data_IF_549263124592
#
_entry.id   IF_549263124592
#
_cell.length_a   1.000
_cell.length_b   1.000
_cell.length_c   1.000
_cell.angle_alpha   90.00
_cell.angle_beta   90.00
_cell.angle_gamma   90.00
#
_symmetry.space_group_name_H-M   'P 1'
#
loop_
_entity.id
_entity.type
_entity.pdbx_description
1 polymer ?
#
# COMPACT_ATOMS: atom_id res chain seq x y z
N UNK A 1 -27.43 40.46 -9.20
CA UNK A 1 -26.70 39.85 -9.24
C UNK A 1 -26.02 38.91 -8.56
N UNK A 2 -26.68 37.89 -7.45
CA UNK A 2 -25.81 37.18 -6.55
C UNK A 2 -25.26 35.64 -6.82
N UNK A 3 -23.94 36.08 -7.11
CA UNK A 3 -22.78 35.02 -7.60
C UNK A 3 -23.50 33.46 -6.79
N UNK A 4 -23.83 32.55 -6.59
CA UNK A 4 -24.28 31.71 -6.07
C UNK A 4 -22.24 30.62 -6.45
N UNK A 5 -21.94 31.04 -5.11
CA UNK A 5 -20.40 30.13 -5.31
C UNK A 5 -21.16 28.70 -5.21
N UNK A 6 -20.89 27.53 -5.97
CA UNK A 6 -20.67 26.55 -5.89
C UNK A 6 -20.02 26.16 -4.98
N UNK A 7 -20.29 25.27 -3.78
CA UNK A 7 -19.29 24.87 -2.77
C UNK A 7 -19.27 23.03 -3.22
N UNK A 8 -18.19 23.19 -3.96
CA UNK A 8 -17.55 22.07 -4.47
C UNK A 8 -17.15 21.20 -2.81
N UNK A 9 -18.14 20.27 -2.62
CA UNK A 9 -17.38 19.58 -1.25
C UNK A 9 -16.49 18.73 -2.04
N UNK A 10 -15.06 19.06 -1.80
CA UNK A 10 -14.36 17.73 -2.22
C UNK A 10 -15.00 16.42 -1.88
N UNK A 11 -15.33 15.57 -3.10
CA UNK A 11 -15.78 14.10 -2.38
C UNK A 11 -14.72 13.22 -1.46
N UNK A 12 -14.85 13.14 -0.37
CA UNK A 12 -14.12 12.45 0.35
C UNK A 12 -13.77 10.90 0.00
N UNK A 13 -12.26 10.38 0.19
CA UNK A 13 -12.19 9.00 -0.32
C UNK A 13 -12.81 8.35 0.56
N UNK A 14 -13.17 6.73 0.47
CA UNK A 14 -14.00 5.94 1.32
C UNK A 14 -13.38 5.85 2.73
N UNK A 15 -12.12 5.50 2.30
CA UNK A 15 -11.06 5.30 3.78
C UNK A 15 -10.99 6.33 4.79
N UNK A 16 -10.83 8.02 4.22
CA UNK A 16 -10.78 8.81 4.78
C UNK A 16 -12.28 9.04 5.74
N UNK A 17 -13.36 8.72 5.22
CA UNK A 17 -14.70 8.69 6.57
C UNK A 17 -14.35 7.66 6.82
N UNK A 18 -14.17 6.55 6.99
CA UNK A 18 -13.97 5.21 7.91
C UNK A 18 -12.82 5.84 8.85
N UNK A 19 -11.93 6.33 8.51
CA UNK A 19 -10.79 6.67 9.62
C UNK A 19 -11.62 8.29 10.59
N UNK A 20 -12.11 8.75 10.14
CA UNK A 20 -13.05 9.96 10.74
C UNK A 20 -13.64 9.33 11.64
N UNK A 21 -14.69 8.11 11.08
CA UNK A 21 -15.36 7.55 11.67
C UNK A 21 -14.75 6.66 13.42
N UNK A 22 -13.50 6.67 13.11
CA UNK A 22 -12.64 5.38 14.08
C UNK A 22 -12.34 6.42 15.02
N UNK A 23 -11.29 8.27 14.40
CA UNK A 23 -10.82 8.53 15.74
C UNK A 23 -12.35 9.30 16.77
N UNK A 24 -13.34 9.22 15.84
CA UNK A 24 -14.42 9.87 16.69
C UNK A 24 -15.22 9.00 17.17
N UNK A 25 -15.03 7.69 17.34
CA UNK A 25 -15.66 6.20 18.09
C UNK A 25 -16.91 5.93 17.84
N UNK A 26 -17.31 6.72 16.50
CA UNK A 26 -18.71 6.13 16.38
C UNK A 26 -18.73 5.48 15.57
N UNK A 27 -18.88 4.10 15.64
CA UNK A 27 -19.61 3.07 15.13
C UNK A 27 -21.10 3.20 13.99
N UNK A 28 -20.28 3.12 12.76
CA UNK A 28 -21.34 3.42 11.65
C UNK A 28 -22.15 1.84 11.82
N UNK A 29 -23.55 2.19 11.90
CA UNK A 29 -24.74 1.46 12.49
C UNK A 29 -25.07 1.00 10.58
N UNK A 30 -24.23 0.33 10.37
CA UNK A 30 -24.60 -0.62 8.86
C UNK A 30 -25.12 -1.97 9.28
N UNK A 31 -25.77 -2.46 8.24
CA UNK A 31 -26.72 -3.88 8.61
C UNK A 31 -25.15 -4.56 8.47
N UNK A 32 -24.97 -5.75 8.91
CA UNK A 32 -23.93 -6.91 8.72
C UNK A 32 -23.94 -7.34 7.50
N UNK A 33 -24.98 -7.70 6.70
CA UNK A 33 -25.00 -8.18 5.54
C UNK A 33 -24.05 -7.32 4.37
N UNK A 34 -24.41 -5.68 4.56
CA UNK A 34 -23.82 -4.82 4.36
C UNK A 34 -22.06 -4.36 4.38
N UNK A 35 -22.18 -4.23 5.67
CA UNK A 35 -20.73 -4.60 5.91
C UNK A 35 -19.99 -5.46 5.03
N UNK A 36 -20.24 -6.80 5.32
CA UNK A 36 -19.61 -7.94 4.48
C UNK A 36 -19.42 -8.06 3.50
N UNK A 37 -20.63 -7.62 2.28
CA UNK A 37 -20.12 -6.70 1.19
C UNK A 37 -19.30 -6.25 0.82
N UNK A 38 -19.48 -5.00 1.50
CA UNK A 38 -18.43 -4.01 1.30
C UNK A 38 -17.01 -4.44 1.35
N UNK A 39 -16.89 -4.94 2.49
CA UNK A 39 -15.25 -5.72 2.92
C UNK A 39 -15.46 -7.18 1.61
N UNK A 40 -16.06 -7.11 1.15
CA UNK A 40 -15.85 -8.16 0.26
C UNK A 40 -15.28 -7.71 -1.21
N UNK A 41 -15.76 -6.82 -1.77
CA UNK A 41 -15.84 -6.11 -2.63
C UNK A 41 -14.51 -5.22 -2.68
N UNK A 42 -14.10 -4.49 -0.91
CA UNK A 42 -12.67 -3.97 -1.08
C UNK A 42 -11.67 -5.18 -1.06
N UNK A 43 -11.58 -6.21 -0.84
CA UNK A 43 -10.65 -7.26 -0.90
C UNK A 43 -10.60 -7.84 -2.28
N UNK A 44 -11.60 -7.96 -2.88
CA UNK A 44 -11.66 -8.36 -4.09
C UNK A 44 -10.65 -7.79 -5.32
N UNK A 45 -10.19 -6.43 -4.73
CA UNK A 45 -9.41 -5.45 -5.64
C UNK A 45 -7.65 -5.84 -5.24
N UNK A 46 -7.66 -7.66 -4.75
CA UNK A 46 -6.20 -7.81 -3.97
C UNK A 46 -5.97 -9.00 -4.47
N UNK A 47 -4.40 -9.77 -4.63
CA UNK A 47 -4.33 -11.00 -4.74
C UNK A 47 -3.84 -11.12 -3.53
N UNK A 48 -3.97 -12.55 -3.09
CA UNK A 48 -3.68 -12.86 -2.09
C UNK A 48 -2.72 -14.43 -1.90
N UNK A 49 -1.72 -13.76 -1.09
CA UNK A 49 -0.60 -15.52 -1.18
C UNK A 49 -1.07 -15.56 0.28
N UNK A 50 -1.19 -17.08 0.67
CA UNK A 50 -0.91 -17.67 2.18
C UNK A 50 0.59 -17.63 2.48
N UNK A 51 0.56 -17.20 3.66
CA UNK A 51 1.99 -17.13 3.69
C UNK A 51 2.15 -17.50 5.42
N UNK A 52 3.25 -18.44 5.77
CA UNK A 52 3.48 -18.82 6.81
C UNK A 52 4.83 -18.19 7.77
N UNK A 53 4.64 -17.47 8.56
CA UNK A 53 5.19 -16.90 9.77
C UNK A 53 5.54 -17.38 11.25
N UNK A 54 6.33 -17.29 11.93
CA UNK A 54 7.09 -17.88 13.08
C UNK A 54 5.91 -17.48 14.09
N UNK A 55 5.39 -16.48 13.63
CA UNK A 55 4.40 -16.07 14.65
C UNK A 55 2.93 -16.21 14.52
N UNK A 56 2.83 -16.94 12.94
CA UNK A 56 1.30 -17.26 12.83
C UNK A 56 1.21 -16.94 11.68
N UNK A 57 0.31 -17.41 10.89
CA UNK A 57 -0.21 -17.42 9.18
C UNK A 57 -0.49 -16.03 8.65
N UNK A 58 -0.25 -16.15 7.68
CA UNK A 58 -0.97 -14.31 7.29
C UNK A 58 -1.25 -14.66 5.70
N UNK A 59 -2.73 -14.17 5.35
CA UNK A 59 -2.74 -13.79 4.00
C UNK A 59 -2.51 -12.18 3.25
N UNK A 60 -1.16 -12.55 2.41
CA UNK A 60 -0.74 -11.26 2.33
C UNK A 60 -1.29 -10.66 1.15
N UNK A 61 -2.15 -9.15 1.17
CA UNK A 61 -2.69 -9.24 0.12
C UNK A 61 -1.84 -7.80 -1.20
N UNK A 62 -1.92 -7.67 -2.72
CA UNK A 62 -1.23 -7.10 -3.16
C UNK A 62 -2.41 -6.14 -4.09
N UNK A 63 -2.49 -5.32 -4.32
CA UNK A 63 -3.64 -4.75 -4.74
C UNK A 63 -3.04 -5.26 -6.76
N UNK A 64 -4.54 -5.86 -7.25
CA UNK A 64 -4.26 -5.98 -8.91
C UNK A 64 -3.44 -4.91 -9.90
N UNK A 65 -3.45 -4.15 -9.42
CA UNK A 65 -2.98 -2.32 -9.93
C UNK A 65 -1.25 -2.92 -9.83
N UNK A 66 -1.20 -3.32 -8.63
CA UNK A 66 0.67 -3.47 -8.72
C UNK A 66 1.20 -4.07 -10.17
N UNK A 67 0.28 -5.37 -10.11
CA UNK A 67 0.65 -6.20 -11.13
C UNK A 67 1.35 -5.29 -12.29
N UNK A 68 0.25 -4.01 -13.01
CA UNK A 68 0.42 -3.56 -14.28
C UNK A 68 1.94 -2.84 -14.56
N UNK A 69 2.39 -2.75 -12.87
CA UNK A 69 3.74 -1.79 -12.50
C UNK A 69 4.18 -2.83 -13.13
N UNK A 70 4.88 -3.83 -12.31
CA UNK A 70 5.46 -4.82 -12.44
C UNK A 70 5.91 -5.68 -13.81
N UNK A 71 4.71 -6.08 -14.29
CA UNK A 71 4.55 -6.53 -15.83
C UNK A 71 5.95 -5.11 -16.81
N UNK A 72 5.62 -4.24 -16.42
CA UNK A 72 6.47 -3.11 -17.06
C UNK A 72 7.94 -2.58 -16.40
N UNK A 73 8.42 -3.49 -15.26
CA UNK A 73 9.31 -3.30 -14.55
C UNK A 73 9.94 -1.82 -14.17
N UNK A 74 8.77 -0.82 -13.87
CA UNK A 74 8.77 0.19 -13.38
C UNK A 74 8.64 -0.19 -11.78
N UNK A 75 9.92 0.96 -11.14
CA UNK A 75 10.14 0.97 -9.75
C UNK A 75 8.61 1.96 -9.13
N UNK A 76 8.59 1.30 -8.06
CA UNK A 76 7.14 1.75 -7.58
C UNK A 76 7.01 2.34 -6.07
N UNK A 77 5.94 1.95 -5.31
CA UNK A 77 5.37 2.12 -4.08
C UNK A 77 4.18 0.66 -3.95
N UNK A 78 4.58 -0.34 -3.19
CA UNK A 78 3.88 -1.55 -3.19
C UNK A 78 3.49 -1.19 -1.71
N UNK A 79 1.86 -0.98 -2.01
CA UNK A 79 1.01 -1.37 -0.41
C UNK A 79 0.88 -2.89 -0.08
N UNK A 80 1.34 -3.56 0.66
CA UNK A 80 0.59 -4.82 1.24
C UNK A 80 0.01 -5.15 2.21
N UNK A 81 -1.19 -5.58 2.24
CA UNK A 81 -2.24 -6.06 3.27
C UNK A 81 -1.87 -7.21 4.06
N UNK A 82 -1.49 -7.56 5.10
CA UNK A 82 -1.43 -8.32 6.05
C UNK A 82 -2.91 -8.87 6.84
N UNK A 83 -3.51 -10.16 6.73
CA UNK A 83 -4.69 -10.83 7.42
C UNK A 83 -3.75 -11.77 8.27
N UNK A 84 -4.66 -11.83 9.65
CA UNK A 84 -3.48 -13.06 10.24
C UNK A 84 -4.71 -13.70 11.14
N UNK A 85 -5.93 -13.66 9.98
CA UNK A 85 -7.45 -14.28 10.81
C UNK A 85 -8.64 -12.72 11.31
N UNK A 86 -9.87 -13.39 11.36
CA UNK A 86 -10.61 -12.89 12.02
C UNK A 86 -10.55 -11.82 13.26
N UNK A 87 -9.86 -12.77 14.06
CA UNK A 87 -9.85 -12.21 16.10
C UNK A 87 -8.76 -11.08 15.78
N UNK A 88 -7.72 -11.06 14.53
CA UNK A 88 -6.90 -9.83 14.78
C UNK A 88 -7.31 -9.16 13.84
N UNK A 89 -6.01 -7.87 14.20
CA UNK A 89 -6.95 -6.70 13.19
C UNK A 89 -5.60 -6.45 12.21
N UNK A 90 -5.87 -6.37 11.03
CA UNK A 90 -5.22 -6.07 9.92
C UNK A 90 -3.92 -5.14 10.45
N UNK A 91 -2.68 -5.83 9.13
CA UNK A 91 -1.93 -4.91 9.09
C UNK A 91 -1.36 -4.32 7.83
N UNK A 92 -1.15 -3.38 8.13
CA UNK A 92 -0.51 -2.25 6.52
C UNK A 92 1.18 -1.98 6.28
N UNK A 93 1.40 -2.93 5.23
CA UNK A 93 3.15 -2.19 5.31
C UNK A 93 3.03 -1.51 3.51
N UNK A 94 4.15 -0.59 3.79
CA UNK A 94 4.29 -0.36 2.41
C UNK A 94 6.03 -0.47 2.05
N UNK A 95 5.95 -1.10 1.07
CA UNK A 95 6.97 -1.38 0.13
C UNK A 95 7.22 -0.77 -1.00
N UNK A 96 8.65 0.19 -0.84
CA UNK A 96 9.55 1.42 -2.20
C UNK A 96 10.02 -0.15 -2.64
N UNK A 97 9.85 -0.35 -3.93
CA UNK A 97 10.43 -1.23 -4.78
C UNK A 97 11.06 -0.14 -6.04
N UNK A 98 12.22 -0.69 -6.15
CA UNK A 98 13.51 0.28 -6.99
C UNK A 98 13.60 -1.11 -7.84
N UNK A 99 13.27 -0.82 -9.06
CA UNK A 99 13.94 -1.88 -10.06
C UNK A 99 14.61 -1.30 -11.27
N UNK A 100 16.02 -1.94 -11.59
CA UNK A 100 16.17 -0.58 -12.56
C UNK A 100 17.74 -1.67 -13.10
N UNK A 101 18.43 -1.37 -14.01
CA UNK A 101 19.46 -2.43 -14.90
C UNK A 101 20.50 -2.96 -13.57
N UNK A 102 20.89 -2.44 -12.71
CA UNK A 102 22.36 -2.71 -11.39
C UNK A 102 21.26 -2.61 -10.15
N UNK A 103 21.80 -3.28 -9.47
CA UNK A 103 21.81 -3.22 -7.90
C UNK A 103 21.99 -1.55 -7.35
N UNK A 104 21.63 -0.76 -6.72
CA UNK A 104 21.52 0.80 -6.32
C UNK A 104 22.04 0.23 -4.76
N UNK A 105 22.07 -0.59 -4.17
CA UNK A 105 21.89 -1.06 -2.26
C UNK A 105 21.54 -0.46 -1.71
N UNK A 106 20.26 0.49 -2.09
CA UNK A 106 19.38 1.48 -1.48
C UNK A 106 19.32 1.33 -0.04
N UNK A 107 19.69 2.74 0.85
CA UNK A 107 19.69 2.60 2.11
C UNK A 107 18.37 4.10 2.55
N UNK A 108 17.94 4.55 1.16
CA UNK A 108 17.07 5.87 1.22
C UNK A 108 16.02 6.16 0.56
N UNK A 109 15.06 6.02 1.03
CA UNK A 109 13.88 6.40 -0.07
C UNK A 109 13.10 7.55 0.15
N UNK A 110 13.23 8.99 -1.01
CA UNK A 110 12.32 9.90 -0.38
C UNK A 110 11.48 10.13 -1.81
N UNK A 111 10.13 11.23 -1.06
CA UNK A 111 9.24 11.05 -1.92
C UNK A 111 8.06 11.99 -2.18
N UNK A 112 8.71 12.88 -3.30
CA UNK A 112 8.40 14.38 -2.92
C UNK A 112 7.07 14.35 -3.82
N UNK A 113 5.75 15.21 -2.76
CA UNK A 113 4.87 15.38 -3.65
C UNK A 113 4.60 17.22 -3.31
N UNK A 114 3.81 17.38 -4.06
CA UNK A 114 3.21 18.69 -4.73
C UNK A 114 3.66 19.50 -3.16
N UNK A 115 3.23 19.18 -2.06
CA UNK A 115 3.63 19.91 -0.82
C UNK A 115 4.48 19.56 0.01
N UNK A 116 5.18 18.44 0.55
CA UNK A 116 6.18 18.14 1.19
C UNK A 116 7.18 16.75 0.82
N UNK A 117 8.65 16.40 1.54
CA UNK A 117 9.41 15.49 1.22
C UNK A 117 8.80 14.45 1.86
N UNK A 118 8.99 13.61 1.90
CA UNK A 118 8.81 12.43 2.96
C UNK A 118 9.85 11.66 2.62
N UNK A 119 11.15 11.13 3.63
CA UNK A 119 12.42 10.38 3.78
C UNK A 119 12.17 9.39 4.45
N UNK A 120 12.42 8.42 4.09
CA UNK A 120 12.75 6.60 4.81
C UNK A 120 14.07 6.29 4.89
N UNK A 121 14.52 6.17 5.59
CA UNK A 121 16.29 5.26 5.73
C UNK A 121 15.70 3.88 6.20
N UNK A 122 17.08 3.39 6.18
CA UNK A 122 16.91 2.00 6.02
C UNK A 122 16.78 1.58 8.09
N UNK A 123 16.84 2.56 8.74
CA UNK A 123 16.32 2.64 10.16
C UNK A 123 14.83 2.78 10.40
N UNK A 124 14.22 2.89 9.31
CA UNK A 124 12.39 2.86 9.51
C UNK A 124 12.37 1.64 8.50
N UNK A 125 13.01 0.44 8.11
CA UNK A 125 12.44 -0.08 7.58
C UNK A 125 12.16 -1.37 8.33
N UNK A 126 11.26 -2.51 8.27
CA UNK A 126 10.86 -3.27 8.88
C UNK A 126 12.03 -4.48 9.07
N UNK A 127 13.14 -4.66 8.09
CA UNK A 127 13.79 -5.55 7.61
C UNK A 127 14.93 -4.86 6.30
N UNK A 128 16.08 -5.98 6.53
CA UNK A 128 17.30 -5.51 5.37
C UNK A 128 16.16 -5.28 4.04
N UNK A 129 16.52 -4.61 3.59
CA UNK A 129 16.51 -4.05 2.07
C UNK A 129 16.50 -5.91 1.03
N UNK A 130 15.48 -5.92 0.03
CA UNK A 130 14.98 -7.33 -0.32
C UNK A 130 15.92 -7.61 -1.79
N UNK A 131 16.81 -7.90 -1.87
CA UNK A 131 17.35 -7.84 -3.58
C UNK A 131 16.69 -9.51 -4.11
N UNK A 132 16.47 -9.21 -4.94
CA UNK A 132 15.96 -10.36 -5.91
C UNK A 132 16.61 -9.63 -7.72
N UNK A 133 15.77 -10.66 -8.17
CA UNK A 133 15.36 -9.95 -9.69
C UNK A 133 14.44 -10.40 -9.84
N UNK A 134 14.61 -9.66 -11.39
CA UNK A 134 12.72 -9.32 -11.12
C UNK A 134 12.98 -9.26 -13.12
N UNK A 135 11.90 -10.35 -14.01
CA UNK A 135 12.13 -10.45 -14.94
C UNK A 135 10.96 -9.66 -15.65
N UNK A 136 11.27 -9.02 -16.36
CA UNK A 136 10.71 -7.86 -17.15
C UNK A 136 9.77 -8.26 -18.91
N UNK A 137 8.61 -7.38 -19.07
CA UNK A 137 7.87 -7.70 -20.72
C UNK A 137 9.07 -8.47 -21.30
N UNK A 138 9.62 -7.64 -21.38
CA UNK A 138 11.06 -7.90 -23.14
C UNK A 138 11.88 -8.92 -22.68
N UNK A 139 11.67 -10.20 -21.60
CA UNK A 139 12.32 -11.19 -21.77
C UNK A 139 13.52 -10.91 -20.20
N UNK A 140 14.16 -9.30 -20.24
CA UNK A 140 15.48 -9.08 -20.01
C UNK A 140 15.03 -9.14 -18.21
N UNK A 141 16.14 -9.88 -17.29
CA UNK A 141 16.32 -9.68 -16.20
C UNK A 141 17.05 -8.48 -15.68
N UNK A 142 16.16 -7.62 -14.35
CA UNK A 142 16.73 -6.26 -13.68
C UNK A 142 16.73 -6.41 -12.59
N UNK A 143 17.28 -5.98 -11.85
CA UNK A 143 17.76 -5.87 -10.21
C UNK A 143 16.47 -5.34 -9.65
N UNK A 144 16.27 -5.93 -8.88
CA UNK A 144 15.25 -6.01 -7.81
C UNK A 144 15.15 -5.53 -6.37
N UNK A 145 14.85 -4.46 -5.99
CA UNK A 145 15.18 -4.25 -4.51
C UNK A 145 14.15 -3.59 -3.70
N UNK A 146 13.42 -4.19 -2.55
CA UNK A 146 12.36 -3.76 -2.20
C UNK A 146 12.34 -3.26 -0.82
N UNK A 147 12.56 -2.35 0.22
CA UNK A 147 12.04 -1.58 1.31
C UNK A 147 10.74 -2.30 1.53
N UNK A 148 10.76 -2.55 3.23
CA UNK A 148 9.04 -2.65 3.98
C UNK A 148 9.27 -1.79 4.84
N UNK A 149 8.16 -1.01 5.00
CA UNK A 149 8.19 -0.49 6.33
C UNK A 149 6.20 -0.71 6.51
N UNK A 150 6.68 -0.83 8.13
CA UNK A 150 5.01 -1.39 8.73
C UNK A 150 4.50 0.34 9.00
N UNK A 151 3.05 0.49 8.14
CA UNK A 151 2.74 1.79 8.46
C UNK A 151 2.09 2.24 9.65
N UNK A 152 2.50 3.24 9.94
CA UNK A 152 1.99 3.82 11.21
C UNK A 152 0.89 5.31 10.78
N UNK A 153 0.21 5.68 12.11
CA UNK A 153 -0.61 6.64 12.20
C UNK A 153 -0.13 7.90 11.16
N UNK A 154 1.22 8.55 11.14
CA UNK A 154 1.76 9.19 10.63
C UNK A 154 1.78 9.13 8.72
N UNK A 155 1.84 7.86 8.65
CA UNK A 155 2.36 7.01 7.40
C UNK A 155 0.75 7.31 6.71
N UNK A 156 -0.19 7.19 7.10
CA UNK A 156 -1.22 7.13 6.61
C UNK A 156 -2.09 8.68 5.81
N UNK A 157 -1.57 9.56 6.96
CA UNK A 157 -1.25 11.02 6.43
C UNK A 157 -0.82 11.59 5.23
N UNK A 158 0.87 10.86 5.42
CA UNK A 158 1.59 11.22 4.03
C UNK A 158 0.50 10.22 2.86
N UNK A 159 0.39 9.10 3.12
CA UNK A 159 -0.36 8.20 1.67
C UNK A 159 -1.22 8.71 1.70
N UNK A 160 -2.12 9.73 2.09
CA UNK A 160 -3.50 10.34 1.55
C UNK A 160 -2.86 11.65 0.60
N UNK A 161 -1.70 12.32 1.65
CA UNK A 161 -0.96 13.48 0.56
C UNK A 161 -0.75 13.42 -1.10
N UNK A 162 0.19 11.85 -0.48
CA UNK A 162 0.41 11.45 -2.18
C UNK A 162 -0.79 10.96 -3.26
N UNK A 163 -1.68 10.07 -2.43
CA UNK A 163 -2.52 10.07 -3.33
C UNK A 163 -2.89 11.18 -4.49
N UNK A 164 -3.37 12.44 -3.28
CA UNK A 164 -4.00 13.93 -3.85
C UNK A 164 -2.99 14.56 -4.65
N UNK A 165 -1.85 14.12 -4.71
CA UNK A 165 -0.90 15.11 -5.19
C UNK A 165 -0.91 14.86 -6.99
N UNK A 166 -0.62 15.94 -7.91
CA UNK A 166 -0.41 15.78 -9.16
C UNK A 166 0.62 15.16 -9.48
N UNK A 167 1.61 15.45 -9.26
CA UNK A 167 3.21 15.10 -9.40
C UNK A 167 3.73 14.33 -7.73
N UNK A 168 3.59 13.34 -8.33
CA UNK A 168 5.11 12.16 -7.28
C UNK A 168 6.18 12.02 -7.90
N UNK A 169 6.92 12.37 -7.28
CA UNK A 169 8.82 11.82 -7.85
C UNK A 169 9.05 10.90 -6.83
N UNK A 170 9.76 9.75 -6.86
CA UNK A 170 10.23 9.11 -6.29
C UNK A 170 11.86 8.73 -6.00
N UNK A 171 12.46 8.95 -5.50
CA UNK A 171 14.02 9.21 -5.25
C UNK A 171 14.96 7.51 -4.73
N UNK A 172 15.07 6.57 -5.30
CA UNK A 172 15.74 5.49 -4.79
C UNK A 172 17.36 5.67 -4.95
N UNK A 173 17.99 5.91 -3.23
CA UNK A 173 19.03 6.26 -2.92
C UNK A 173 20.03 5.43 -2.05
N UNK A 174 21.37 5.54 -2.24
CA UNK A 174 22.27 4.90 -1.39
C UNK A 174 23.13 6.29 -1.21
N UNK A 175 23.06 7.07 0.10
CA UNK A 175 23.00 7.75 0.94
C UNK A 175 24.38 7.93 1.53
N UNK A 176 24.41 6.67 2.37
CA UNK A 176 25.11 6.17 3.32
C UNK A 176 26.61 5.36 2.70
N UNK A 177 27.41 6.17 1.82
CA UNK A 177 28.34 5.88 1.32
C UNK A 177 29.65 7.61 0.92
N UNK A 178 30.47 6.98 0.64
CA UNK A 178 31.75 8.09 0.45
C UNK A 178 31.49 8.72 -1.06
N UNK A 179 30.64 8.03 -1.71
CA UNK A 179 30.30 8.58 -3.39
C UNK A 179 28.85 8.32 -3.42
N UNK A 180 27.50 9.23 -2.92
CA UNK A 180 26.21 9.02 -3.00
C UNK A 180 25.51 8.63 -4.19
N UNK A 181 24.67 8.10 -4.75
CA UNK A 181 24.12 7.53 -5.62
C UNK A 181 22.38 7.97 -5.68
N UNK A 182 21.83 7.91 -6.38
CA UNK A 182 20.35 7.85 -6.41
C UNK A 182 19.87 7.83 -7.81
N UNK A 183 18.55 7.41 -7.65
CA UNK A 183 17.80 7.43 -9.04
C UNK A 183 16.53 8.01 -9.00
N UNK A 184 16.03 8.59 -9.72
CA UNK A 184 14.73 9.39 -9.42
C UNK A 184 14.11 9.13 -10.41
N UNK A 185 12.23 8.64 -10.34
CA UNK A 185 11.35 8.24 -11.43
C UNK A 185 10.54 9.19 -11.31
N UNK A 186 9.43 9.30 -11.60
CA UNK A 186 8.19 9.84 -11.40
C UNK A 186 7.28 8.76 -11.06
N UNK A 187 6.37 8.40 -9.92
CA UNK A 187 5.56 7.54 -9.67
C UNK A 187 4.61 6.92 -10.34
N UNK A 188 4.63 6.22 -10.82
CA UNK A 188 3.43 5.51 -11.93
C UNK A 188 1.77 5.79 -11.39
N UNK A 189 1.00 6.17 -12.19
CA UNK A 189 -0.48 6.55 -11.57
C UNK A 189 -0.92 5.06 -11.21
N UNK A 190 -0.60 3.92 -11.50
CA UNK A 190 -1.11 2.90 -10.81
C UNK A 190 -1.03 2.69 -9.40
N UNK A 191 0.05 3.60 -8.94
CA UNK A 191 0.18 3.23 -6.97
C UNK A 191 -0.30 3.85 -6.74
N UNK A 192 -1.65 5.17 -7.25
CA UNK A 192 -2.58 6.00 -6.54
C UNK A 192 -3.66 5.05 -6.21
N UNK A 193 -3.94 4.72 -7.34
CA UNK A 193 -4.94 3.33 -6.96
C UNK A 193 -4.90 2.04 -5.83
N UNK A 194 -3.69 1.48 -6.29
CA UNK A 194 -2.79 0.39 -5.15
C UNK A 194 -2.84 0.85 -3.24
N UNK A 195 -2.73 2.11 -3.72
CA UNK A 195 -2.81 2.64 -2.28
C UNK A 195 -3.77 3.06 -1.72
N UNK A 196 -4.94 3.48 -2.70
CA UNK A 196 -6.04 3.71 -2.41
C UNK A 196 -6.93 2.48 -1.95
N UNK A 197 -6.98 1.37 -2.66
CA UNK A 197 -7.18 -0.01 -2.35
C UNK A 197 -6.83 -0.41 -1.03
N UNK A 198 -5.78 -0.29 -0.86
CA UNK A 198 -4.77 -0.86 0.50
C UNK A 198 -5.89 0.43 1.70
N UNK A 199 -5.52 1.52 1.44
CA UNK A 199 -6.41 2.36 2.42
C UNK A 199 -7.33 1.75 2.60
N UNK A 200 -8.61 1.62 1.72
CA UNK A 200 -9.96 1.55 1.96
C UNK A 200 -10.25 -0.11 2.26
N UNK A 201 -9.35 -0.98 2.32
CA UNK A 201 -9.73 -2.72 2.78
C UNK A 201 -9.23 -2.18 4.20
N UNK A 202 -7.82 -1.99 4.13
CA UNK A 202 -7.76 -1.73 5.80
C UNK A 202 -8.38 -0.81 6.74
N UNK A 203 -9.40 0.08 6.53
CA UNK A 203 -10.10 0.99 7.46
C UNK A 203 -11.43 0.03 7.28
N UNK A 204 -11.97 -0.44 6.13
CA UNK A 204 -13.08 -1.64 6.08
C UNK A 204 -12.75 -3.04 6.86
N UNK A 205 -11.77 -3.13 7.03
CA UNK A 205 -11.03 -4.88 8.22
C UNK A 205 -11.04 -4.44 9.30
N UNK A 206 -10.46 -3.62 9.35
CA UNK A 206 -10.49 -2.51 11.05
C UNK A 206 -11.54 -2.19 12.22
N UNK A 207 -12.35 -1.72 11.33
CA UNK A 207 -13.81 -1.24 12.07
C UNK A 207 -14.85 -2.80 11.96
N UNK A 208 -14.67 -3.43 11.19
CA UNK A 208 -15.33 -4.73 10.95
C UNK A 208 -15.45 -5.50 12.36
N UNK A 209 -16.81 -5.77 12.34
CA UNK A 209 -17.07 -6.82 13.20
C UNK A 209 -16.21 -8.48 13.09
N UNK A 210 -15.57 -9.39 14.41
CA UNK A 210 -14.90 -10.76 13.96
C UNK A 210 -15.67 -11.12 13.07
N UNK A 211 -17.24 -11.43 13.24
CA UNK A 211 -18.36 -12.10 12.59
C UNK A 211 -18.20 -11.40 11.26
N UNK A 212 -17.97 -10.64 10.83
CA UNK A 212 -17.86 -9.70 9.16
C UNK A 212 -16.75 -10.26 8.48
N UNK A 213 -15.48 -9.89 9.43
CA UNK A 213 -14.22 -10.46 8.35
C UNK A 213 -14.38 -11.78 8.19
N UNK A 214 -14.94 -12.67 9.47
CA UNK A 214 -15.11 -14.33 9.07
C UNK A 214 -15.84 -14.73 7.81
N UNK A 215 -16.67 -14.04 7.48
CA UNK A 215 -17.77 -13.93 6.87
C UNK A 215 -17.09 -13.14 5.42
N UNK A 216 -16.51 -12.44 5.24
CA UNK A 216 -15.92 -11.96 4.06
C UNK A 216 -14.31 -12.60 3.79
N UNK A 217 -13.92 -13.07 3.97
CA UNK A 217 -12.82 -14.06 4.54
C UNK A 217 -13.09 -15.65 3.76
N UNK A 218 -14.48 -15.99 4.36
CA UNK A 218 -14.53 -17.41 3.36
C UNK A 218 -14.91 -17.34 2.19
N UNK A 219 -15.10 -16.56 1.66
CA UNK A 219 -14.82 -16.74 -0.02
C UNK A 219 -13.52 -16.07 -0.90
N UNK A 220 -12.61 -16.32 0.10
CA UNK A 220 -11.50 -14.95 -1.03
C UNK A 220 -10.46 -16.41 -1.27
N UNK A 221 -10.11 -15.69 -2.26
CA UNK A 221 -9.21 -17.14 -3.35
C UNK A 221 -7.86 -16.36 -2.78
N UNK A 222 -7.32 -17.38 -2.76
CA UNK A 222 -5.16 -17.23 -2.48
C UNK A 222 -4.85 -18.49 -2.91
N UNK A 223 -3.67 -17.72 -3.53
CA UNK A 223 -2.74 -18.85 -3.39
C UNK A 223 -1.60 -19.48 -2.58
N UNK A 224 -1.19 -20.70 -2.33
CA UNK A 224 -0.12 -20.82 -1.36
C UNK A 224 1.53 -20.83 -1.45
N UNK A 225 2.08 -19.79 -1.26
CA UNK A 225 3.47 -20.00 -1.85
C UNK A 225 4.11 -20.93 -0.78
N UNK A 226 4.62 -22.07 -1.85
CA UNK A 226 5.19 -23.61 -1.88
C UNK A 226 7.03 -22.96 -1.39
N UNK A 227 6.83 -23.52 -0.31
CA UNK A 227 8.29 -23.37 0.45
C UNK A 227 9.40 -24.25 -0.43
#
# INVERSE_FOLDING_TARGET
SMSVSENQSEEQQPYEILRESENETKQIAADEEQQTKELQDALSEFEFLYTEFEGGDALMGVSLHCDKVAEKGESCILPVLYIFGPSMPPYLCVGFNYIGDEYLDMDTVEIDTDNYRYTYDSESFMQEVQKTTAEVNDGKEKADELALRLVTEDDIDNLADIIKSDKVQLTFAKYNTAKPVFVECEMPDEDRHAITDALNAYYLYLNASERVRAKALADISYTEVES
#
